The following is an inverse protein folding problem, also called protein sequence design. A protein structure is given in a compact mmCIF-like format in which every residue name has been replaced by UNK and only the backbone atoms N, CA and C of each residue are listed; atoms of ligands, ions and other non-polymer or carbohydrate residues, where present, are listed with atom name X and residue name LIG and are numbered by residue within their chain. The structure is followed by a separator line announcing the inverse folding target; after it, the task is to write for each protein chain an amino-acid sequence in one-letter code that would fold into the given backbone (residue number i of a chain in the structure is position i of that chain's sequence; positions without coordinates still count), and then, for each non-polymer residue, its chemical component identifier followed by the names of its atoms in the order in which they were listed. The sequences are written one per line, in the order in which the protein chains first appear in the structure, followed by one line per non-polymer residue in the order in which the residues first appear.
data_IF_719255737800
#
_entry.id   IF_719255737800
#
_cell.length_a   1.000
_cell.length_b   1.000
_cell.length_c   1.000
_cell.angle_alpha   90.00
_cell.angle_beta   90.00
_cell.angle_gamma   90.00
#
_symmetry.space_group_name_H-M   'P 1'
#
loop_
_entity.id
_entity.type
_entity.pdbx_description
1 polymer ?
#
# COMPACT_ATOMS: atom_id res chain seq x y z
N UNK A 1 44.79 11.47 71.86
CA UNK A 1 43.31 11.68 71.77
C UNK A 1 42.98 12.10 70.38
N UNK A 2 43.94 13.05 69.77
CA UNK A 2 43.53 13.21 68.59
C UNK A 2 43.77 12.73 67.40
N UNK A 3 44.04 11.40 67.60
CA UNK A 3 43.96 10.28 66.15
C UNK A 3 43.00 9.95 66.68
N UNK A 4 42.45 9.48 67.38
CA UNK A 4 41.05 8.34 67.51
C UNK A 4 39.92 9.69 67.09
N UNK A 5 39.71 10.70 67.80
CA UNK A 5 39.07 11.87 66.99
C UNK A 5 38.43 12.29 65.09
N UNK A 6 40.02 11.75 64.72
CA UNK A 6 40.17 11.84 63.14
C UNK A 6 39.36 10.81 62.52
N UNK A 7 39.79 9.03 63.01
CA UNK A 7 38.87 8.52 62.90
C UNK A 7 37.70 8.21 62.79
N UNK A 8 36.91 8.76 64.31
CA UNK A 8 35.78 9.54 64.05
C UNK A 8 35.12 9.45 63.11
N UNK A 9 35.69 10.51 62.89
CA UNK A 9 35.17 12.10 61.47
C UNK A 9 35.14 11.47 60.16
N UNK A 10 36.34 10.79 59.80
CA UNK A 10 36.25 9.81 59.40
C UNK A 10 35.47 8.45 59.04
N UNK A 11 35.24 7.72 59.95
CA UNK A 11 34.25 6.97 60.05
C UNK A 11 32.39 7.46 59.89
N UNK A 12 32.84 8.65 60.24
CA UNK A 12 31.12 9.54 60.23
C UNK A 12 30.90 10.34 58.77
N UNK A 13 32.00 10.59 58.62
CA UNK A 13 31.90 11.10 56.92
C UNK A 13 31.44 9.44 55.96
N UNK A 14 32.32 8.73 56.11
CA UNK A 14 31.94 6.90 55.75
C UNK A 14 30.35 6.53 55.90
N UNK A 15 30.17 7.27 56.58
CA UNK A 15 28.89 6.09 57.32
C UNK A 15 27.55 7.62 56.78
N UNK A 16 27.78 8.52 56.93
CA UNK A 16 27.22 9.75 56.22
C UNK A 16 26.71 9.62 54.02
N UNK A 17 27.63 9.24 53.85
CA UNK A 17 27.74 8.86 52.48
C UNK A 17 27.11 7.27 52.23
N UNK A 18 26.72 6.50 53.12
CA UNK A 18 25.93 5.28 52.82
C UNK A 18 24.36 5.21 53.13
N UNK A 19 24.18 6.61 53.84
CA UNK A 19 23.02 6.70 54.22
C UNK A 19 22.45 7.43 52.96
N UNK A 20 22.82 8.15 51.78
CA UNK A 20 21.99 8.20 50.60
C UNK A 20 21.18 7.03 50.53
N UNK A 21 19.56 7.60 50.33
CA UNK A 21 18.48 7.29 50.08
C UNK A 21 18.90 6.53 48.49
N UNK A 22 18.77 5.59 48.48
CA UNK A 22 18.98 4.86 47.22
C UNK A 22 17.86 4.92 46.67
N UNK A 23 17.55 6.78 46.09
CA UNK A 23 16.28 6.32 45.19
C UNK A 23 16.07 5.15 44.66
N UNK A 24 15.12 4.66 44.63
CA UNK A 24 14.68 3.33 43.43
C UNK A 24 13.68 4.13 42.26
N UNK A 25 14.64 4.27 41.05
CA UNK A 25 14.26 4.37 39.98
C UNK A 25 13.36 3.36 39.49
N UNK A 26 12.22 3.70 39.81
CA UNK A 26 11.13 2.43 39.13
C UNK A 26 11.33 3.27 37.49
N UNK A 27 12.13 2.42 36.77
CA UNK A 27 11.67 2.42 35.36
C UNK A 27 10.35 2.17 35.02
N UNK A 28 9.96 3.79 34.96
CA UNK A 28 8.45 3.62 34.09
C UNK A 28 8.41 2.50 32.62
N UNK A 29 7.07 1.94 33.03
CA UNK A 29 6.87 0.69 32.12
C UNK A 29 6.65 1.67 30.53
N UNK A 30 7.72 1.96 29.47
CA UNK A 30 7.67 2.84 28.33
C UNK A 30 7.17 2.03 27.65
N UNK A 31 5.75 1.38 27.45
CA UNK A 31 5.38 1.00 26.93
C UNK A 31 4.41 1.48 25.71
N UNK A 32 4.52 1.71 24.07
CA UNK A 32 4.14 2.77 23.02
C UNK A 32 3.24 1.44 22.76
N UNK A 33 1.97 1.76 22.18
CA UNK A 33 0.97 1.26 21.73
C UNK A 33 0.68 1.80 20.29
N UNK A 34 1.13 0.94 19.30
CA UNK A 34 0.74 1.39 17.64
C UNK A 34 -0.20 1.14 17.16
N UNK A 35 -1.24 1.55 16.99
CA UNK A 35 -2.46 1.00 16.32
C UNK A 35 -2.16 0.86 14.34
N UNK A 36 -2.68 -0.22 13.97
CA UNK A 36 -2.38 -0.72 12.87
C UNK A 36 -4.08 -0.61 11.72
N UNK A 37 -4.67 -0.20 11.21
CA UNK A 37 -5.85 -0.25 10.75
C UNK A 37 -5.67 -0.77 9.28
N UNK A 38 -6.30 -2.13 9.09
CA UNK A 38 -6.29 -2.60 7.51
C UNK A 38 -8.16 -2.29 7.09
N UNK A 39 -8.07 -2.16 6.03
CA UNK A 39 -9.61 -2.00 5.27
C UNK A 39 -9.37 -2.72 4.30
N UNK A 40 -10.49 -2.79 3.93
CA UNK A 40 -10.86 -3.85 2.34
C UNK A 40 -12.14 -2.74 1.95
N UNK A 41 -11.90 -2.49 0.56
CA UNK A 41 -12.79 -2.37 -0.28
C UNK A 41 -13.58 -3.47 -1.31
N UNK A 42 -14.54 -3.94 -1.05
CA UNK A 42 -15.19 -4.55 -2.73
C UNK A 42 -16.39 -3.59 -3.63
N UNK A 43 -16.08 -3.53 -4.54
CA UNK A 43 -16.69 -3.85 -5.74
C UNK A 43 -17.49 -4.27 -6.54
N UNK A 44 -19.22 -4.08 -5.94
CA UNK A 44 -20.10 -4.72 -6.49
C UNK A 44 -20.47 -4.55 -7.87
N UNK A 45 -20.25 -5.69 -9.09
CA UNK A 45 -20.78 -5.30 -10.26
C UNK A 45 -21.87 -6.05 -10.36
N UNK A 46 -23.03 -6.09 -9.06
CA UNK A 46 -24.17 -7.20 -9.65
C UNK A 46 -25.37 -6.61 -8.93
N UNK A 47 -26.51 -7.50 -9.64
CA UNK A 47 -27.42 -6.72 -8.38
C UNK A 47 -28.14 -8.23 -7.05
N UNK A 48 -26.89 -8.79 -7.51
CA UNK A 48 -27.21 -9.98 -6.28
C UNK A 48 -27.30 -9.40 -4.99
N UNK A 49 -28.27 -10.36 -4.13
CA UNK A 49 -28.82 -9.46 -3.06
C UNK A 49 -27.54 -10.76 -1.98
N UNK A 50 -27.08 -10.48 -0.61
CA UNK A 50 -26.60 -11.17 0.34
C UNK A 50 -24.71 -12.17 -0.16
N UNK A 51 -24.29 -10.52 -1.42
CA UNK A 51 -22.92 -11.08 -1.16
C UNK A 51 -22.33 -11.48 -0.49
N UNK A 52 -21.46 -12.67 -0.19
CA UNK A 52 -20.53 -12.43 0.90
C UNK A 52 -19.48 -11.99 1.22
N UNK A 53 -18.67 -10.94 1.72
CA UNK A 53 -18.02 -9.61 0.96
C UNK A 53 -17.01 -9.76 1.87
N UNK A 54 -16.46 -11.06 2.31
CA UNK A 54 -15.62 -11.69 4.22
C UNK A 54 -14.24 -11.82 2.79
N UNK A 55 -13.21 -11.05 3.68
CA UNK A 55 -11.85 -11.39 3.78
C UNK A 55 -11.15 -11.71 5.00
N UNK A 56 -9.90 -12.52 4.38
CA UNK A 56 -9.38 -13.60 5.44
C UNK A 56 -7.77 -12.56 4.68
N UNK A 57 -7.36 -12.74 6.64
CA UNK A 57 -5.90 -12.29 6.83
C UNK A 57 -4.72 -12.64 7.17
N UNK A 58 -4.06 -12.42 7.12
CA UNK A 58 -2.39 -13.13 7.67
C UNK A 58 -1.91 -11.83 7.97
N UNK A 59 -1.44 -11.28 9.11
CA UNK A 59 -0.41 -10.18 9.77
C UNK A 59 0.68 -11.04 9.84
N UNK A 60 2.10 -11.16 9.83
CA UNK A 60 2.73 -11.84 10.27
C UNK A 60 3.94 -11.46 11.03
N UNK A 61 5.19 -11.84 11.45
CA UNK A 61 6.24 -11.03 11.93
C UNK A 61 7.12 -11.83 11.21
N UNK A 62 8.24 -10.87 10.51
CA UNK A 62 9.22 -11.24 9.50
C UNK A 62 10.61 -11.61 10.46
N UNK A 63 10.95 -10.92 12.18
CA UNK A 63 12.19 -10.83 12.59
C UNK A 63 11.37 -12.28 13.99
N UNK A 64 12.23 -12.63 14.52
CA UNK A 64 11.55 -13.68 15.66
C UNK A 64 11.82 -12.90 16.59
N UNK A 65 10.17 -13.68 17.22
CA UNK A 65 10.27 -12.68 19.12
C UNK A 65 9.89 -11.11 18.97
N UNK A 66 9.31 -10.37 17.96
CA UNK A 66 8.87 -9.26 18.10
C UNK A 66 7.25 -9.28 18.38
N UNK A 67 6.88 -8.36 18.88
CA UNK A 67 5.73 -7.88 19.33
C UNK A 67 4.47 -8.28 18.39
N UNK A 68 3.49 -9.06 18.85
CA UNK A 68 2.75 -9.48 17.61
C UNK A 68 1.65 -9.34 19.00
N UNK A 69 -0.01 -9.31 17.75
CA UNK A 69 -1.35 -9.45 19.05
C UNK A 69 -1.73 -9.69 19.85
N UNK A 70 -2.41 -10.00 21.11
CA UNK A 70 -2.53 -10.73 22.15
C UNK A 70 -2.75 -12.32 21.70
N UNK A 71 -3.78 -12.09 20.38
CA UNK A 71 -4.52 -13.41 19.91
C UNK A 71 -3.75 -13.94 18.55
N UNK A 72 -2.37 -13.75 18.95
CA UNK A 72 -1.58 -14.37 17.70
C UNK A 72 -0.89 -15.88 18.36
N UNK A 73 -1.29 -16.77 17.48
CA UNK A 73 -0.13 -18.30 17.08
C UNK A 73 1.35 -17.61 16.37
N UNK A 74 1.90 -17.42 17.83
CA UNK A 74 3.87 -17.02 17.52
C UNK A 74 3.91 -15.81 16.97
N UNK A 75 4.22 -16.20 15.89
CA UNK A 75 4.92 -15.27 14.56
C UNK A 75 3.77 -14.74 13.64
N UNK A 76 2.21 -15.47 13.39
CA UNK A 76 1.18 -14.82 12.88
C UNK A 76 -0.28 -14.86 13.35
N UNK A 77 -0.72 -13.88 13.12
CA UNK A 77 -2.16 -13.32 13.38
C UNK A 77 -3.25 -13.52 12.05
N UNK A 78 -4.29 -14.29 12.24
CA UNK A 78 -4.98 -14.27 11.22
C UNK A 78 -6.64 -13.75 11.75
N UNK A 79 -7.25 -13.01 10.64
CA UNK A 79 -8.50 -12.49 10.88
C UNK A 79 -9.31 -12.25 9.78
N UNK A 80 -10.42 -11.76 9.76
CA UNK A 80 -11.44 -11.62 9.48
C UNK A 80 -12.01 -10.05 9.04
N UNK A 81 -11.85 -9.29 7.61
CA UNK A 81 -12.91 -8.78 7.51
C UNK A 81 -14.14 -9.04 7.13
N UNK A 82 -15.46 -8.87 7.25
CA UNK A 82 -16.56 -9.03 7.42
C UNK A 82 -17.79 -8.03 6.27
N UNK A 83 -17.91 -7.34 5.44
CA UNK A 83 -18.78 -6.01 4.73
C UNK A 83 -17.75 -5.59 4.28
N UNK A 84 -18.42 -4.59 3.38
CA UNK A 84 -17.81 -3.87 2.59
C UNK A 84 -17.56 -2.18 3.24
N UNK A 85 -16.54 -1.93 2.81
CA UNK A 85 -15.24 -0.44 3.93
C UNK A 85 -15.11 -1.08 5.08
N UNK A 86 -15.21 -2.63 5.40
CA UNK A 86 -14.61 -3.04 6.72
C UNK A 86 -13.20 -2.97 7.10
N UNK A 87 -13.20 -2.76 8.22
CA UNK A 87 -11.95 -2.35 9.44
C UNK A 87 -11.60 -2.93 10.39
N UNK A 88 -10.07 -2.88 10.56
CA UNK A 88 -9.78 -4.02 11.72
C UNK A 88 -8.41 -3.14 12.64
N UNK A 89 -8.36 -2.42 13.47
CA UNK A 89 -7.10 -1.93 14.17
C UNK A 89 -6.43 -2.91 14.49
N UNK A 90 -5.30 -3.47 14.40
CA UNK A 90 -4.64 -4.12 14.74
C UNK A 90 -3.44 -3.40 16.24
N UNK A 91 -3.71 -3.98 17.61
CA UNK A 91 -2.34 -3.30 18.54
C UNK A 91 -1.50 -3.54 18.74
N UNK A 92 0.05 -3.05 18.08
CA UNK A 92 1.31 -3.69 18.78
C UNK A 92 2.00 -2.68 19.97
N UNK A 93 2.37 -3.45 20.94
CA UNK A 93 2.88 -2.99 21.76
C UNK A 93 4.88 -3.35 21.66
N UNK A 94 5.48 -1.73 21.89
CA UNK A 94 6.47 -2.03 22.35
C UNK A 94 6.96 -1.55 23.34
N UNK A 95 8.38 -2.57 23.75
CA UNK A 95 9.33 -1.53 25.21
C UNK A 95 10.51 -0.95 24.89
N UNK A 96 10.81 -1.54 23.56
CA UNK A 96 12.71 -1.15 22.88
C UNK A 96 12.28 -0.77 21.96
N UNK A 97 13.50 0.31 21.55
CA UNK A 97 13.42 1.14 20.66
C UNK A 97 13.81 0.12 19.54
N UNK A 98 13.73 0.66 18.22
CA UNK A 98 13.92 -1.05 17.44
C UNK A 98 13.23 -0.55 15.94
N UNK A 99 13.54 -1.28 15.07
CA UNK A 99 12.92 -1.48 13.56
C UNK A 99 12.32 -3.06 13.64
N UNK A 100 11.29 -3.25 13.61
CA UNK A 100 10.16 -4.26 13.84
C UNK A 100 9.35 -4.31 12.31
N UNK A 101 9.78 -5.37 11.50
CA UNK A 101 9.25 -5.83 10.27
C UNK A 101 8.35 -6.46 10.43
N UNK A 102 6.91 -6.38 9.40
CA UNK A 102 5.86 -7.41 9.72
C UNK A 102 5.46 -7.61 7.85
N UNK A 103 4.96 -8.48 7.80
CA UNK A 103 4.34 -8.86 6.47
C UNK A 103 2.76 -8.93 6.60
N UNK A 104 1.87 -8.26 5.74
CA UNK A 104 0.28 -8.40 5.52
C UNK A 104 -0.18 -8.59 4.18
N UNK A 105 -1.17 -9.63 3.96
CA UNK A 105 -1.56 -9.89 3.24
C UNK A 105 -3.05 -10.79 3.05
N UNK A 106 -3.74 -11.07 1.83
CA UNK A 106 -5.01 -11.26 1.90
C UNK A 106 -4.88 -12.81 1.35
N UNK A 107 -5.68 -13.85 2.08
CA UNK A 107 -5.22 -15.04 2.05
C UNK A 107 -6.57 -15.76 1.63
N UNK A 108 -7.90 -14.68 1.47
CA UNK A 108 -8.71 -15.33 0.81
C UNK A 108 -8.63 -16.73 -0.61
N UNK A 109 -9.19 -17.74 0.01
CA UNK A 109 -9.65 -18.58 -1.01
C UNK A 109 -10.64 -17.80 -2.16
N UNK A 110 -9.29 -18.45 -3.56
CA UNK A 110 -10.45 -18.40 -4.64
C UNK A 110 -11.41 -18.89 -4.58
N UNK A 111 -12.97 -18.16 -4.99
CA UNK A 111 -14.30 -18.21 -5.47
C UNK A 111 -14.51 -17.87 -6.83
N UNK A 112 -15.34 -18.35 -7.59
CA UNK A 112 -16.09 -18.32 -8.25
C UNK A 112 -16.88 -16.64 -8.53
N UNK A 113 -17.06 -15.43 -9.29
CA UNK A 113 -16.78 -14.37 -9.88
C UNK A 113 -15.98 -13.27 -8.59
N UNK A 114 -15.32 -13.86 -7.72
CA UNK A 114 -14.78 -13.17 -6.76
C UNK A 114 -13.10 -12.55 -7.31
N UNK A 115 -12.57 -11.30 -6.95
CA UNK A 115 -11.22 -11.04 -7.15
C UNK A 115 -10.96 -10.67 -6.05
N UNK A 116 -9.55 -10.80 -5.02
CA UNK A 116 -9.23 -10.46 -3.97
C UNK A 116 -7.78 -10.08 -4.54
N UNK A 117 -7.67 -8.71 -4.12
CA UNK A 117 -6.38 -8.54 -3.67
C UNK A 117 -5.38 -9.21 -3.28
N UNK A 118 -4.57 -9.55 -4.49
CA UNK A 118 -3.10 -10.30 -4.08
C UNK A 118 -1.80 -9.24 -3.55
N UNK A 119 -1.85 -7.96 -3.37
CA UNK A 119 -0.97 -6.94 -2.89
C UNK A 119 -0.81 -7.61 -1.78
N UNK A 120 1.11 -7.31 -1.03
CA UNK A 120 1.46 -7.42 -0.20
C UNK A 120 1.97 -6.60 0.37
N UNK A 121 1.65 -6.05 1.66
CA UNK A 121 2.45 -4.93 2.49
C UNK A 121 3.93 -5.24 3.12
N UNK A 122 4.97 -4.99 3.25
CA UNK A 122 6.01 -4.54 4.28
C UNK A 122 6.07 -3.33 4.73
N UNK A 123 5.40 -3.99 6.18
CA UNK A 123 5.23 -2.83 7.41
C UNK A 123 6.67 -2.58 8.39
N UNK A 124 7.15 -1.64 8.41
CA UNK A 124 8.26 -1.81 8.92
C UNK A 124 7.59 -0.54 10.10
N UNK A 125 7.74 -0.90 11.79
CA UNK A 125 7.54 0.03 12.70
C UNK A 125 8.83 0.45 13.10
N UNK A 126 9.11 1.74 13.05
CA UNK A 126 10.54 2.22 13.68
C UNK A 126 10.23 3.09 15.23
N UNK A 127 10.67 2.28 16.16
CA UNK A 127 10.48 3.01 17.28
C UNK A 127 11.57 3.53 17.90
N UNK A 128 11.56 4.76 17.82
CA UNK A 128 12.70 6.00 18.31
C UNK A 128 12.79 6.16 19.80
N UNK A 129 13.92 5.97 20.19
CA UNK A 129 13.95 7.06 22.14
C UNK A 129 13.83 7.81 22.01
N UNK A 130 12.81 9.01 22.13
CA UNK A 130 12.96 10.32 22.62
C UNK A 130 12.59 10.61 23.56
N UNK A 131 13.38 12.19 23.81
CA UNK A 131 13.36 13.09 25.31
C UNK A 131 13.10 12.04 26.36
N UNK A 132 13.48 12.17 27.46
CA UNK A 132 13.13 11.65 28.91
C UNK A 132 13.00 9.93 28.36
N UNK A 133 13.61 9.02 27.37
CA UNK A 133 13.12 7.63 27.26
C UNK A 133 11.88 7.21 27.07
N UNK A 134 10.99 8.28 26.41
CA UNK A 134 10.06 8.08 25.90
C UNK A 134 9.93 7.76 24.52
N UNK A 135 9.47 6.87 23.86
CA UNK A 135 9.55 5.55 22.69
C UNK A 135 8.12 6.40 21.80
N UNK A 136 8.88 6.76 20.64
CA UNK A 136 8.44 7.82 19.65
C UNK A 136 8.35 6.38 18.13
N UNK A 137 6.95 6.36 17.63
CA UNK A 137 6.57 5.90 16.78
C UNK A 137 6.79 5.65 15.42
N UNK A 138 7.26 5.22 14.28
CA UNK A 138 6.77 5.79 13.18
C UNK A 138 7.09 4.69 12.45
N UNK A 139 5.41 4.76 11.64
CA UNK A 139 5.12 3.30 10.38
C UNK A 139 5.32 4.11 9.05
N UNK A 140 5.82 2.98 8.30
CA UNK A 140 5.96 2.61 7.27
C UNK A 140 5.42 1.39 6.61
N UNK A 141 4.48 1.49 5.80
CA UNK A 141 3.67 0.64 4.92
C UNK A 141 4.51 0.78 3.52
N UNK A 142 5.27 -0.35 2.69
CA UNK A 142 5.47 -0.62 1.34
C UNK A 142 4.42 -1.57 1.01
N UNK A 143 4.08 -0.97 -0.67
CA UNK A 143 3.21 -2.31 -0.90
C UNK A 143 4.41 -2.90 -2.25
N UNK A 144 3.76 -4.15 -2.79
CA UNK A 144 4.81 -4.48 -3.66
C UNK A 144 4.74 -4.17 -5.00
N UNK A 145 4.64 -3.25 -4.73
CA UNK A 145 4.59 -2.24 -6.01
C UNK A 145 6.20 -1.13 -5.86
N UNK A 146 6.42 -1.42 -4.83
CA UNK A 146 7.65 -0.18 -3.91
C UNK A 146 7.33 1.20 -3.85
N UNK A 147 6.07 1.01 -3.33
CA UNK A 147 5.65 2.55 -3.22
C UNK A 147 4.87 2.51 -1.36
N UNK A 148 4.81 4.00 -0.92
CA UNK A 148 4.80 4.05 0.34
C UNK A 148 3.27 4.56 0.52
N UNK A 149 2.50 3.78 1.48
CA UNK A 149 1.40 4.05 1.62
C UNK A 149 1.03 4.45 3.15
N UNK A 150 0.02 5.44 3.27
CA UNK A 150 -0.65 5.91 4.37
C UNK A 150 -1.58 5.08 5.16
N UNK A 151 -2.33 4.30 3.93
CA UNK A 151 -3.25 3.50 4.78
C UNK A 151 -3.09 1.77 4.14
N UNK A 152 -3.37 0.61 5.13
CA UNK A 152 -3.17 -0.87 4.85
C UNK A 152 -4.70 -1.19 3.84
N UNK A 153 -4.92 -0.47 2.57
CA UNK A 153 -6.07 -0.97 2.16
C UNK A 153 -5.63 -2.16 1.14
N UNK A 154 -7.72 -3.14 1.28
CA UNK A 154 -7.28 -3.89 -0.11
C UNK A 154 -8.34 -4.10 -0.86
N UNK A 155 -8.17 -3.79 -2.36
CA UNK A 155 -9.44 -3.52 -3.16
C UNK A 155 -9.86 -5.09 -3.90
N UNK A 156 -10.85 -5.31 -3.31
CA UNK A 156 -11.62 -6.80 -3.78
C UNK A 156 -13.14 -6.67 -5.01
N UNK A 157 -13.18 -7.36 -5.93
CA UNK A 157 -14.49 -7.04 -6.40
C UNK A 157 -15.17 -8.49 -6.76
N UNK A 158 -16.32 -8.66 -6.91
CA UNK A 158 -17.87 -9.33 -7.09
C UNK A 158 -18.28 -8.83 -8.45
N UNK A 159 -18.00 -10.02 -9.43
CA UNK A 159 -18.47 -9.59 -10.68
C UNK A 159 -18.95 -10.85 -11.25
N UNK A 160 -20.37 -11.44 -10.80
CA UNK A 160 -21.18 -12.14 -11.65
C UNK A 160 -21.75 -11.43 -12.50
N UNK A 161 -21.62 -11.90 -14.14
CA UNK A 161 -22.15 -11.52 -15.13
C UNK A 161 -23.70 -11.95 -15.05
N UNK A 162 -24.47 -10.98 -15.01
CA UNK A 162 -26.10 -11.47 -15.11
C UNK A 162 -26.57 -12.01 -16.72
N UNK A 163 -26.94 -13.24 -16.38
CA UNK A 163 -27.47 -14.20 -17.66
C UNK A 163 -28.40 -13.35 -18.50
N UNK A 164 -28.33 -12.16 -19.09
CA UNK A 164 -29.30 -11.56 -19.60
C UNK A 164 -29.84 -12.78 -20.19
N UNK A 165 -31.06 -13.78 -20.46
CA UNK A 165 -31.78 -14.63 -21.37
C UNK A 165 -31.46 -14.53 -22.50
N UNK A 166 -30.87 -15.52 -22.98
CA UNK A 166 -30.23 -15.45 -24.51
C UNK A 166 -31.41 -15.97 -25.57
N UNK A 167 -32.18 -14.88 -26.01
CA UNK A 167 -32.99 -14.85 -26.94
C UNK A 167 -32.64 -15.56 -27.28
N UNK A 168 -33.33 -16.67 -28.30
CA UNK A 168 -33.46 -17.88 -28.58
C UNK A 168 -32.14 -17.83 -30.15
N UNK A 169 -30.89 -18.70 -29.53
CA UNK A 169 -30.31 -18.20 -30.53
C UNK A 169 -30.89 -19.04 -31.80
N UNK A 170 -30.83 -18.49 -32.80
CA UNK A 170 -31.59 -18.75 -34.26
C UNK A 170 -30.10 -19.31 -34.87
N UNK A 171 -30.71 -20.92 -35.45
CA UNK A 171 -29.83 -21.81 -36.07
C UNK A 171 -28.22 -21.93 -36.65
N UNK A 172 -27.41 -21.71 -36.78
CA UNK A 172 -25.57 -21.21 -36.88
C UNK A 172 -26.30 -21.42 -38.43
N UNK A 173 -25.87 -21.10 -39.48
CA UNK A 173 -25.48 -21.16 -40.39
C UNK A 173 -24.14 -21.71 -40.89
N UNK A 174 -23.52 -22.40 -41.92
CA UNK A 174 -22.04 -22.89 -42.26
C UNK A 174 -21.01 -21.91 -42.05
N UNK A 175 -19.86 -21.79 -41.16
CA UNK A 175 -18.78 -20.88 -41.61
C UNK A 175 -18.76 -20.26 -42.74
N UNK A 176 -18.61 -19.04 -42.43
CA UNK A 176 -18.49 -18.47 -43.80
C UNK A 176 -17.06 -17.73 -43.62
N UNK A 177 -16.07 -18.03 -44.02
CA UNK A 177 -14.50 -17.52 -44.46
C UNK A 177 -14.22 -16.50 -43.55
N UNK A 178 -12.87 -16.58 -42.92
CA UNK A 178 -12.37 -15.60 -42.19
C UNK A 178 -11.98 -14.57 -43.33
N UNK A 179 -12.43 -13.22 -43.46
CA UNK A 179 -11.77 -12.04 -43.61
C UNK A 179 -10.58 -11.25 -43.22
N UNK A 180 -10.00 -11.46 -42.76
CA UNK A 180 -8.45 -10.51 -42.69
C UNK A 180 -8.39 -9.59 -43.12
N UNK A 181 -9.19 -8.92 -43.69
CA UNK A 181 -9.01 -7.44 -44.56
C UNK A 181 -8.45 -6.37 -43.20
N UNK A 182 -7.85 -5.83 -43.12
CA UNK A 182 -7.12 -4.20 -43.11
C UNK A 182 -8.08 -2.87 -43.24
N UNK A 183 -9.77 -2.41 -42.51
CA UNK A 183 -9.96 -1.45 -43.03
C UNK A 183 -9.37 -0.12 -42.61
N UNK A 184 -8.11 -0.04 -43.11
CA UNK A 184 -7.77 1.69 -43.15
C UNK A 184 -8.35 2.28 -43.84
N UNK A 185 -8.97 3.05 -43.27
CA UNK A 185 -9.59 4.06 -43.70
C UNK A 185 -9.12 5.12 -44.73
N UNK A 186 -8.83 5.03 -45.68
CA UNK A 186 -7.86 5.33 -47.12
C UNK A 186 -8.57 7.16 -47.29
N UNK A 187 -9.93 7.12 -46.43
CA UNK A 187 -10.32 8.96 -46.53
C UNK A 187 -9.04 10.05 -45.92
N UNK A 188 -8.92 9.05 -44.81
CA UNK A 188 -7.61 10.15 -44.19
C UNK A 188 -6.22 9.97 -45.03
N UNK A 189 -6.15 9.63 -45.64
CA UNK A 189 -4.90 9.63 -46.36
C UNK A 189 -5.17 10.85 -47.58
N UNK A 190 -5.73 10.22 -48.40
CA UNK A 190 -6.35 10.89 -49.58
C UNK A 190 -6.53 12.32 -49.34
N UNK A 191 -7.27 12.84 -48.35
CA UNK A 191 -7.08 14.48 -47.49
C UNK A 191 -5.60 15.31 -47.17
N UNK A 192 -4.71 14.13 -46.60
CA UNK A 192 -3.96 14.52 -46.51
C UNK A 192 -2.63 14.65 -47.63
N UNK A 193 -2.80 13.88 -48.78
CA UNK A 193 -2.50 13.78 -49.96
C UNK A 193 -2.60 14.91 -50.75
N UNK A 194 -4.22 15.16 -51.02
CA UNK A 194 -4.65 16.85 -51.70
C UNK A 194 -4.27 18.14 -50.82
N UNK A 195 -4.34 18.56 -49.31
CA UNK A 195 -3.24 19.35 -48.55
C UNK A 195 -2.06 19.41 -49.22
N UNK A 196 -1.40 18.02 -49.39
CA UNK A 196 0.09 18.27 -49.42
C UNK A 196 0.43 18.65 -50.94
N UNK A 197 -0.05 18.41 -51.94
CA UNK A 197 -0.13 18.90 -53.13
C UNK A 197 -0.49 20.73 -53.69
N UNK A 198 -2.03 20.50 -52.84
CA UNK A 198 -2.14 22.26 -52.65
C UNK A 198 -1.29 22.90 -52.26
N UNK A 199 -0.56 22.89 -51.07
CA UNK A 199 0.60 23.14 -50.26
C UNK A 199 2.37 23.27 -51.63
N UNK A 200 2.13 22.45 -52.40
CA UNK A 200 3.49 22.00 -53.61
C UNK A 200 3.03 23.37 -54.85
N UNK A 201 1.62 23.36 -55.00
CA UNK A 201 1.33 24.63 -56.33
C UNK A 201 1.44 25.48 -55.04
N UNK A 202 1.55 26.06 -54.35
CA UNK A 202 1.18 27.25 -54.02
C UNK A 202 2.72 28.06 -53.92
N UNK A 203 3.63 26.75 -53.22
CA UNK A 203 4.96 27.14 -53.04
C UNK A 203 5.53 27.21 -54.73
N UNK A 204 5.13 26.59 -55.61
CA UNK A 204 5.91 26.61 -56.88
C UNK A 204 5.22 28.44 -57.70
N UNK A 205 3.84 28.52 -57.50
CA UNK A 205 3.21 29.51 -57.75
C UNK A 205 4.16 30.43 -57.01
N UNK A 206 4.60 31.00 -56.21
CA UNK A 206 5.25 31.93 -54.95
C UNK A 206 6.62 31.82 -55.67
N UNK A 207 6.90 30.75 -55.73
CA UNK A 207 8.59 30.93 -56.51
C UNK A 207 8.27 31.57 -57.95
N UNK A 208 7.79 30.97 -58.50
CA UNK A 208 8.00 31.58 -60.50
C UNK A 208 7.38 33.40 -59.84
N UNK A 209 6.62 33.75 -59.30
CA UNK A 209 6.11 35.01 -59.04
C UNK A 209 7.43 36.05 -58.51
N UNK A 210 7.65 35.60 -57.65
CA UNK A 210 9.24 35.79 -57.06
C UNK A 210 10.49 36.02 -57.80
N UNK A 211 10.44 35.08 -58.84
CA UNK A 211 11.61 35.08 -60.17
C UNK A 211 11.06 35.99 -61.24
N UNK A 212 9.26 36.73 -61.37
CA UNK A 212 9.27 37.04 -62.26
C UNK A 212 9.42 38.65 -62.00
N UNK A 213 9.39 39.06 -60.38
CA UNK A 213 9.85 39.84 -59.97
C UNK A 213 11.46 40.02 -59.87
N UNK A 214 12.18 39.27 -59.64
CA UNK A 214 13.29 39.38 -60.04
C UNK A 214 14.18 39.77 -61.36
N UNK A 215 13.20 39.02 -62.49
CA UNK A 215 13.65 39.07 -63.88
C UNK A 215 13.32 40.46 -64.15
N UNK A 216 12.69 41.72 -63.37
CA UNK A 216 11.70 42.98 -64.07
C UNK A 216 12.65 43.85 -63.41
N UNK A 217 13.64 43.85 -62.93
CA UNK A 217 14.52 44.57 -61.91
C UNK A 217 16.00 44.83 -63.23
#
# INVERSE_FOLDING_TARGET
MKKNRQILVLAALLFGFLCFPADKVLAASNVVEVPLTVKQNFEENSNEKGIDLTGTYEFRALDIGIPMPGDSDNDRHVFVLDGNNAEKMISLQFQHGGVYRYHLVQTSKDKENYTYDRSSYIIAVYIKNGENGKLVPQVIAEKNDGKKYGELMFYNSYNKKVDNPSKPSKPSKPAEQVQTGDSTDIKLHVMIASVALMLIVMLGYFKRNNQKENNRA
#
